data_IF_288067602027
#
_entry.id   IF_288067602027
#
_cell.length_a   1.000
_cell.length_b   1.000
_cell.length_c   1.000
_cell.angle_alpha   90.00
_cell.angle_beta   90.00
_cell.angle_gamma   90.00
#
_symmetry.space_group_name_H-M   'P 1'
#
loop_
_entity.id
_entity.type
_entity.pdbx_description
1 polymer ?
#
# COMPACT_ATOMS: atom_id res chain seq x y z
N UNK A 1 23.82 -27.53 -17.24
CA UNK A 1 23.53 -26.81 -16.41
C UNK A 1 24.50 -26.51 -15.47
N UNK A 2 24.86 -25.34 -14.68
CA UNK A 2 25.72 -24.58 -13.90
C UNK A 2 25.96 -25.26 -12.66
N UNK A 3 27.11 -25.29 -11.72
CA UNK A 3 27.34 -26.08 -10.55
C UNK A 3 26.75 -25.63 -9.66
N UNK A 4 26.49 -23.84 -10.10
CA UNK A 4 26.10 -22.60 -8.94
C UNK A 4 24.86 -22.52 -9.24
N UNK A 5 23.76 -22.16 -7.87
CA UNK A 5 22.57 -21.27 -8.75
C UNK A 5 22.82 -20.19 -8.57
N UNK A 6 22.49 -19.40 -9.76
CA UNK A 6 22.66 -17.82 -10.20
C UNK A 6 21.04 -17.14 -9.82
N UNK A 7 20.94 -16.87 -8.60
CA UNK A 7 19.18 -16.13 -8.54
C UNK A 7 18.76 -15.50 -9.49
N UNK A 8 19.62 -14.19 -10.09
CA UNK A 8 20.16 -13.27 -11.20
C UNK A 8 19.27 -13.27 -12.29
N UNK A 9 20.06 -14.65 -12.86
CA UNK A 9 19.80 -15.62 -13.96
C UNK A 9 18.37 -16.11 -14.32
N UNK A 10 17.35 -16.53 -12.84
CA UNK A 10 16.73 -17.58 -13.04
C UNK A 10 15.30 -16.99 -12.39
N UNK A 11 14.96 -16.33 -11.42
CA UNK A 11 14.22 -15.53 -10.85
C UNK A 11 13.34 -14.70 -10.97
N UNK A 12 14.42 -13.84 -12.14
CA UNK A 12 13.46 -12.37 -12.43
C UNK A 12 12.92 -13.10 -14.12
N UNK A 13 13.47 -13.82 -14.38
CA UNK A 13 13.17 -14.69 -15.96
C UNK A 13 11.99 -15.30 -15.80
N UNK A 14 11.75 -15.78 -14.70
CA UNK A 14 10.44 -17.42 -14.15
C UNK A 14 9.18 -16.33 -13.44
N UNK A 15 9.71 -15.54 -12.97
CA UNK A 15 8.46 -14.79 -12.27
C UNK A 15 8.17 -13.72 -13.34
N UNK A 16 8.61 -13.19 -14.41
CA UNK A 16 8.08 -12.49 -15.78
C UNK A 16 6.96 -13.24 -16.28
N UNK A 17 7.63 -15.19 -16.63
CA UNK A 17 6.95 -16.13 -17.50
C UNK A 17 5.62 -15.97 -16.43
N UNK A 18 6.11 -16.45 -15.25
CA UNK A 18 4.23 -16.63 -14.76
C UNK A 18 3.62 -15.50 -14.73
N UNK A 19 3.96 -14.28 -14.54
CA UNK A 19 3.11 -13.02 -14.48
C UNK A 19 2.16 -12.94 -16.17
N UNK A 20 3.07 -13.14 -17.16
CA UNK A 20 2.46 -13.11 -18.01
C UNK A 20 2.02 -14.16 -18.15
N UNK A 21 1.47 -15.87 -18.47
CA UNK A 21 0.85 -16.57 -18.08
C UNK A 21 -0.15 -16.35 -17.56
N UNK A 22 -0.89 -15.38 -16.44
CA UNK A 22 -1.56 -15.20 -15.89
C UNK A 22 -1.77 -15.82 -14.22
N UNK A 23 -0.76 -16.80 -14.01
CA UNK A 23 -1.30 -18.02 -13.09
C UNK A 23 -1.49 -17.42 -11.81
N UNK A 24 -1.15 -16.22 -11.45
CA UNK A 24 -1.83 -15.50 -10.44
C UNK A 24 -3.28 -14.97 -10.51
N UNK A 25 -3.56 -15.31 -11.48
CA UNK A 25 -5.21 -14.44 -11.43
C UNK A 25 -6.22 -15.56 -10.83
N UNK A 26 -7.13 -15.36 -10.71
CA UNK A 26 -8.34 -15.83 -10.45
C UNK A 26 -8.80 -16.67 -11.56
N UNK A 27 -9.16 -17.76 -11.35
CA UNK A 27 -9.78 -18.75 -12.69
C UNK A 27 -10.98 -18.51 -13.11
N UNK A 28 -11.74 -17.86 -12.61
CA UNK A 28 -13.33 -17.28 -12.56
C UNK A 28 -13.96 -18.37 -12.71
N UNK A 29 -13.68 -19.78 -11.91
CA UNK A 29 -14.66 -20.67 -12.01
C UNK A 29 -15.43 -20.53 -10.62
N UNK A 30 -16.48 -20.38 -10.62
CA UNK A 30 -17.40 -19.75 -9.59
C UNK A 30 -18.13 -21.41 -8.87
N UNK A 31 -17.61 -22.57 -9.62
CA UNK A 31 -17.73 -23.86 -8.87
C UNK A 31 -16.68 -24.41 -7.76
N UNK A 32 -15.80 -23.52 -7.98
CA UNK A 32 -14.33 -23.80 -7.37
C UNK A 32 -15.21 -23.06 -6.10
N UNK A 33 -14.77 -23.39 -4.61
CA UNK A 33 -14.39 -22.56 -3.76
C UNK A 33 -13.41 -21.07 -3.37
N UNK A 34 -13.90 -20.50 -3.04
CA UNK A 34 -12.83 -19.27 -3.46
C UNK A 34 -12.18 -19.20 -2.12
N UNK A 35 -11.12 -18.53 -2.29
CA UNK A 35 -9.85 -18.19 -1.39
C UNK A 35 -9.25 -16.85 -1.47
N UNK A 36 -9.42 -15.73 -0.83
CA UNK A 36 -8.90 -14.73 -0.67
C UNK A 36 -8.49 -14.08 0.42
N UNK A 37 -7.04 -13.92 0.17
CA UNK A 37 -6.44 -12.90 1.09
C UNK A 37 -6.01 -11.29 0.64
N UNK A 38 -6.23 -10.12 1.64
CA UNK A 38 -5.64 -8.93 1.17
C UNK A 38 -4.70 -8.80 1.86
N UNK A 39 -3.72 -8.27 0.71
CA UNK A 39 -2.51 -7.51 1.82
C UNK A 39 -2.72 -6.43 2.45
N UNK A 40 -2.20 -6.12 3.98
CA UNK A 40 -1.58 -4.72 4.46
C UNK A 40 -1.07 -4.12 3.87
N UNK A 41 -2.08 -2.95 3.20
CA UNK A 41 -0.73 -2.34 2.20
C UNK A 41 -0.02 -1.79 2.64
N UNK A 42 1.24 -1.80 1.88
CA UNK A 42 2.32 -0.91 2.47
C UNK A 42 2.34 0.68 1.93
N UNK A 43 2.67 1.61 3.01
CA UNK A 43 2.77 2.50 2.63
C UNK A 43 3.80 3.08 1.84
N UNK A 44 3.33 4.37 0.71
CA UNK A 44 4.00 4.83 0.00
C UNK A 44 5.53 5.81 0.33
N UNK A 45 5.51 4.93 1.54
CA UNK A 45 6.49 6.36 1.81
C UNK A 45 8.83 5.64 1.85
N UNK A 46 8.45 5.02 1.24
CA UNK A 46 9.67 3.91 1.10
C UNK A 46 9.96 2.72 0.79
N UNK A 47 10.76 2.38 0.94
CA UNK A 47 11.05 0.75 0.01
C UNK A 47 11.02 -0.39 1.19
N UNK A 48 10.27 -1.65 0.78
CA UNK A 48 9.54 -2.44 1.95
C UNK A 48 10.89 -2.79 2.85
N UNK A 49 10.91 -3.39 3.91
CA UNK A 49 11.52 -3.64 5.01
C UNK A 49 11.50 -5.13 5.57
N UNK A 50 12.03 -6.01 6.03
CA UNK A 50 12.08 -7.05 6.45
C UNK A 50 10.76 -7.46 7.37
N UNK A 51 10.17 -6.99 7.88
CA UNK A 51 9.04 -7.13 8.66
C UNK A 51 7.84 -7.06 7.05
N UNK A 52 8.01 -6.39 6.11
CA UNK A 52 7.11 -6.78 5.14
C UNK A 52 7.21 -8.25 4.65
N UNK A 53 8.70 -8.35 4.18
CA UNK A 53 9.05 -9.68 3.54
C UNK A 53 8.94 -10.69 4.65
N UNK A 54 8.72 -10.72 5.91
CA UNK A 54 8.34 -12.14 6.01
C UNK A 54 6.54 -12.34 6.00
N UNK A 55 5.74 -10.99 6.49
CA UNK A 55 4.26 -11.14 6.35
C UNK A 55 3.92 -11.46 5.35
N UNK A 56 4.87 -11.24 3.75
CA UNK A 56 4.31 -11.43 2.69
C UNK A 56 4.27 -12.82 2.44
N UNK A 57 5.52 -13.13 2.96
CA UNK A 57 6.20 -14.79 2.82
C UNK A 57 5.09 -15.95 3.65
N UNK A 58 4.35 -15.72 4.66
CA UNK A 58 3.30 -16.43 4.92
C UNK A 58 2.61 -16.12 4.08
N UNK A 59 1.69 -15.30 3.60
CA UNK A 59 0.17 -14.94 3.23
C UNK A 59 1.00 -15.75 1.83
N UNK A 60 2.03 -15.38 1.20
CA UNK A 60 1.96 -16.20 -0.27
C UNK A 60 1.95 -17.39 -0.26
N UNK A 61 2.49 -18.16 1.21
CA UNK A 61 2.60 -19.79 1.05
C UNK A 61 1.24 -19.94 1.44
N UNK A 62 0.14 -19.48 1.90
CA UNK A 62 -1.16 -19.52 1.94
C UNK A 62 -2.05 -19.80 1.06
N UNK A 63 -1.42 -18.56 0.61
CA UNK A 63 -2.64 -18.40 -0.91
C UNK A 63 -2.25 -19.81 -1.93
N UNK A 64 -0.50 -20.08 -2.08
CA UNK A 64 0.15 -21.32 -2.88
C UNK A 64 -0.50 -22.31 -2.31
N UNK A 65 -0.73 -22.51 -1.16
CA UNK A 65 -1.22 -23.85 -0.59
C UNK A 65 -2.50 -24.09 -1.29
N UNK A 66 -3.17 -22.70 -0.62
CA UNK A 66 -4.89 -22.96 -1.49
C UNK A 66 -4.85 -23.39 -2.78
N UNK A 67 -4.01 -22.38 -3.76
CA UNK A 67 -4.05 -23.13 -5.10
C UNK A 67 -3.54 -24.36 -5.40
N UNK A 68 -2.76 -24.99 -4.52
CA UNK A 68 -2.57 -26.02 -5.23
C UNK A 68 -3.85 -27.18 -4.39
N UNK A 69 -4.70 -26.97 -3.66
CA UNK A 69 -6.14 -27.33 -3.42
C UNK A 69 -6.53 -27.57 -4.14
N UNK A 70 -6.86 -26.62 -5.11
CA UNK A 70 -8.04 -26.51 -6.23
C UNK A 70 -8.87 -25.44 -6.22
N UNK A 71 -8.49 -24.60 -5.06
CA UNK A 71 -9.18 -23.41 -4.83
C UNK A 71 -8.88 -22.12 -6.12
N UNK A 72 -9.98 -21.08 -6.56
CA UNK A 72 -9.79 -19.61 -6.81
C UNK A 72 -9.47 -19.02 -5.97
N UNK A 73 -8.12 -18.74 -6.65
CA UNK A 73 -7.41 -17.93 -5.36
C UNK A 73 -7.32 -16.94 -5.40
N UNK A 74 -7.36 -15.77 -5.04
CA UNK A 74 -6.95 -14.42 -4.72
C UNK A 74 -5.92 -13.97 -3.78
N UNK A 75 -5.04 -13.40 -4.44
CA UNK A 75 -3.99 -12.09 -3.57
C UNK A 75 -4.29 -10.96 -3.86
N UNK A 76 -4.98 -9.55 -3.20
CA UNK A 76 -4.99 -8.93 -3.66
C UNK A 76 -4.32 -7.91 -2.93
N UNK A 77 -4.08 -7.08 -4.08
CA UNK A 77 -2.72 -5.98 -3.47
C UNK A 77 -2.86 -4.62 -3.95
N UNK A 78 -2.21 -4.01 -2.89
CA UNK A 78 -2.40 -2.48 -3.16
C UNK A 78 -1.18 -1.56 -2.36
N UNK A 79 -1.23 -0.43 -2.29
CA UNK A 79 -0.46 0.73 -1.78
C UNK A 79 -1.01 1.46 -0.94
N UNK A 80 -0.93 1.94 0.26
CA UNK A 80 -1.25 2.90 1.01
C UNK A 80 -0.97 4.48 0.77
N UNK A 81 -1.34 5.57 0.61
CA UNK A 81 -1.28 7.07 0.44
C UNK A 81 -0.29 7.67 1.74
N UNK A 82 -0.76 6.74 2.94
CA UNK A 82 -0.19 7.47 4.30
C UNK A 82 -0.40 8.59 4.49
N UNK A 83 -1.55 9.73 3.98
CA UNK A 83 -1.75 10.47 4.00
C UNK A 83 -0.39 11.64 4.71
N UNK A 84 -0.37 12.01 5.87
CA UNK A 84 0.40 13.06 7.00
C UNK A 84 1.75 12.30 6.49
N UNK A 85 2.23 11.47 6.80
CA UNK A 85 3.72 10.66 6.11
C UNK A 85 4.55 10.92 5.32
N UNK A 86 3.24 10.66 3.88
CA UNK A 86 4.03 10.72 2.76
C UNK A 86 4.21 12.22 2.58
N UNK A 87 3.32 12.95 3.06
CA UNK A 87 3.49 14.83 3.18
C UNK A 87 4.97 14.81 3.39
N UNK A 88 5.03 14.65 5.23
CA UNK A 88 6.35 14.45 5.47
C UNK A 88 7.13 14.36 4.98
N UNK A 89 7.38 13.44 4.03
CA UNK A 89 8.75 12.52 3.24
C UNK A 89 8.85 13.63 2.25
N UNK A 90 7.98 14.07 1.41
CA UNK A 90 8.10 14.86 0.36
C UNK A 90 8.18 16.00 0.40
N UNK A 91 7.74 16.54 1.90
CA UNK A 91 8.37 17.90 2.22
C UNK A 91 9.54 17.90 2.48
N UNK A 92 10.18 17.10 3.36
CA UNK A 92 11.91 16.71 3.63
C UNK A 92 12.65 16.57 2.43
N UNK A 93 12.41 16.08 1.49
CA UNK A 93 12.54 16.29 0.22
C UNK A 93 12.88 16.68 -0.69
N UNK A 94 11.97 17.83 -0.84
CA UNK A 94 11.82 19.69 -1.03
C UNK A 94 12.56 20.64 -0.25
N UNK A 95 12.71 19.89 0.79
CA UNK A 95 13.51 21.19 1.84
C UNK A 95 15.04 20.62 1.39
N UNK A 96 15.07 19.35 0.99
CA UNK A 96 16.65 19.16 0.96
C UNK A 96 17.30 19.56 -0.53
N UNK A 97 16.35 19.67 -1.63
CA UNK A 97 16.89 19.55 -2.79
C UNK A 97 17.10 21.08 -3.34
N UNK A 98 15.48 21.70 -2.73
CA UNK A 98 15.40 23.14 -2.94
C UNK A 98 15.27 24.10 -2.24
N UNK A 99 15.41 23.83 -0.77
CA UNK A 99 15.82 24.91 0.34
C UNK A 99 13.52 25.60 0.53
N UNK A 100 12.58 24.38 -0.27
CA UNK A 100 11.67 25.06 -0.17
C UNK A 100 10.54 24.25 1.19
N UNK A 101 9.27 24.79 1.47
CA UNK A 101 8.42 24.43 1.61
C UNK A 101 7.32 24.30 1.01
N UNK A 102 6.50 23.09 1.47
CA UNK A 102 5.25 23.36 1.02
C UNK A 102 4.10 24.28 0.86
N UNK A 103 4.34 25.36 1.72
CA UNK A 103 3.96 27.12 1.44
C UNK A 103 4.18 27.54 0.40
N UNK A 104 5.39 27.77 0.27
CA UNK A 104 6.28 27.88 -0.91
C UNK A 104 5.43 27.57 -2.52
N UNK A 105 5.35 26.52 -2.79
CA UNK A 105 4.76 25.91 -2.98
C UNK A 105 3.06 25.99 -3.79
N UNK A 106 2.12 26.44 -2.60
CA UNK A 106 1.08 26.58 -2.70
C UNK A 106 0.39 24.51 -2.86
N UNK A 107 -0.66 24.59 -2.43
CA UNK A 107 -1.52 23.50 -2.40
C UNK A 107 -1.51 22.32 -3.88
N UNK A 108 -2.00 22.69 -4.96
CA UNK A 108 -1.79 22.36 -6.26
C UNK A 108 -0.79 21.51 -6.44
N UNK A 109 0.55 22.32 -6.46
CA UNK A 109 2.17 22.33 -7.28
C UNK A 109 2.40 21.21 -6.39
N UNK A 110 2.32 21.25 -4.55
CA UNK A 110 2.50 20.32 -3.60
C UNK A 110 1.76 18.98 -3.79
N UNK A 111 0.34 18.81 -4.39
CA UNK A 111 -0.36 17.60 -4.54
C UNK A 111 0.90 17.01 -5.67
N UNK A 112 0.94 17.80 -6.82
CA UNK A 112 1.49 17.25 -7.42
C UNK A 112 3.17 16.51 -7.36
N UNK A 113 4.05 17.51 -6.81
CA UNK A 113 5.08 16.59 -5.86
C UNK A 113 4.47 15.52 -4.88
N UNK A 114 3.62 15.05 -4.33
CA UNK A 114 2.95 13.94 -4.11
C UNK A 114 3.04 12.73 -4.91
N UNK A 115 2.30 13.06 -5.86
CA UNK A 115 2.15 12.15 -7.15
C UNK A 115 3.06 11.87 -7.44
N UNK A 116 4.36 12.65 -7.98
CA UNK A 116 5.46 12.20 -8.64
C UNK A 116 6.02 11.88 -7.59
N UNK A 117 6.41 11.43 -6.17
CA UNK A 117 6.74 10.24 -5.40
C UNK A 117 5.87 9.13 -5.37
N UNK A 118 4.80 9.25 -5.12
CA UNK A 118 4.05 8.06 -5.38
C UNK A 118 3.98 7.04 -6.33
N UNK A 119 4.45 7.53 -7.39
CA UNK A 119 4.65 7.10 -8.97
C UNK A 119 6.04 6.27 -8.55
N UNK A 120 7.38 7.14 -8.09
CA UNK A 120 8.74 6.65 -7.81
C UNK A 120 8.47 5.42 -6.70
N UNK A 121 8.14 5.80 -5.65
CA UNK A 121 7.83 4.85 -4.51
C UNK A 121 7.20 3.77 -4.69
N UNK A 122 6.08 3.99 -4.85
CA UNK A 122 5.14 2.68 -5.61
C UNK A 122 5.53 1.37 -6.28
N UNK A 123 6.10 2.53 -7.54
CA UNK A 123 7.00 1.36 -8.52
C UNK A 123 8.21 0.61 -7.67
N UNK A 124 8.71 1.27 -6.55
CA UNK A 124 9.83 0.34 -6.02
C UNK A 124 9.32 -0.64 -5.49
N UNK A 125 8.08 -0.35 -4.08
CA UNK A 125 7.60 -1.36 -3.93
C UNK A 125 6.69 -2.95 -4.35
N UNK A 126 6.64 -2.58 -5.96
CA UNK A 126 6.33 -3.43 -6.66
C UNK A 126 7.09 -4.45 -7.41
N UNK A 127 8.18 -3.30 -7.25
CA UNK A 127 9.72 -4.36 -8.12
C UNK A 127 10.33 -5.13 -6.81
N UNK A 128 9.95 -4.59 -5.62
CA UNK A 128 10.62 -5.85 -4.66
C UNK A 128 9.52 -6.61 -3.93
N UNK A 129 8.18 -6.33 -4.26
CA UNK A 129 7.83 -7.45 -4.21
C UNK A 129 7.33 -8.94 -5.34
N UNK A 130 7.90 -8.17 -6.55
CA UNK A 130 8.13 -9.28 -7.58
C UNK A 130 9.01 -9.68 -7.41
N UNK A 131 10.34 -9.56 -6.36
CA UNK A 131 11.60 -9.89 -6.33
C UNK A 131 11.54 -10.97 -5.33
N UNK A 132 10.46 -10.89 -4.16
CA UNK A 132 10.02 -11.51 -3.44
C UNK A 132 9.33 -12.91 -3.71
N UNK A 133 9.13 -12.85 -5.33
CA UNK A 133 8.29 -14.15 -5.58
C UNK A 133 6.64 -14.11 -5.29
N UNK A 134 5.90 -12.91 -4.72
CA UNK A 134 4.82 -12.93 -4.42
C UNK A 134 3.95 -12.82 -5.34
N UNK A 135 2.95 -14.38 -5.04
CA UNK A 135 1.94 -14.37 -6.24
C UNK A 135 0.70 -13.66 -6.17
N UNK A 136 0.66 -12.24 -6.63
CA UNK A 136 -0.53 -11.65 -6.80
C UNK A 136 -0.84 -11.21 -8.01
N UNK A 137 -2.11 -11.12 -7.74
CA UNK A 137 -2.67 -10.34 -9.54
C UNK A 137 -2.75 -8.85 -9.34
N UNK A 138 -1.07 -8.36 -10.11
CA UNK A 138 -1.25 -7.40 -10.56
C UNK A 138 -1.87 -6.26 -11.22
N UNK A 139 -3.26 -7.38 -11.85
CA UNK A 139 -4.12 -6.16 -12.69
C UNK A 139 -5.28 -5.25 -11.60
N UNK A 140 -4.84 -6.32 -10.56
CA UNK A 140 -5.71 -5.79 -9.89
C UNK A 140 -5.59 -5.02 -8.55
N UNK A 141 -4.44 -4.71 -8.77
CA UNK A 141 -3.55 -3.50 -7.87
C UNK A 141 -4.15 -2.38 -7.49
N UNK A 142 -4.72 -2.27 -6.45
CA UNK A 142 -5.47 0.04 -5.90
C UNK A 142 -4.12 0.37 -5.10
N UNK A 143 -4.34 1.64 -5.08
CA UNK A 143 -4.14 2.10 -4.45
C UNK A 143 -5.16 3.27 -3.91
N UNK A 144 -4.61 3.21 -2.15
CA UNK A 144 -5.86 3.81 -1.50
C UNK A 144 -6.46 5.14 -1.79
N UNK A 145 -5.94 6.10 -2.70
CA UNK A 145 -6.71 7.63 -2.74
C UNK A 145 -6.73 7.33 -4.59
N UNK A 146 -7.10 5.95 -4.98
CA UNK A 146 -7.45 5.94 -6.90
C UNK A 146 -8.89 6.47 -7.09
N UNK A 147 -8.85 6.83 -8.10
CA UNK A 147 -10.42 7.16 -8.42
C UNK A 147 -11.47 6.45 -8.01
N UNK A 148 -11.56 4.63 -7.99
CA UNK A 148 -12.54 4.18 -7.77
C UNK A 148 -12.68 4.21 -6.16
N UNK A 149 -11.68 4.02 -5.11
CA UNK A 149 -11.80 4.12 -3.90
C UNK A 149 -12.07 5.55 -3.32
N UNK A 150 -11.64 6.25 -4.05
CA UNK A 150 -11.78 7.46 -3.56
C UNK A 150 -13.75 7.90 -4.07
N UNK A 151 -14.49 7.40 -4.49
CA UNK A 151 -15.71 7.11 -5.22
C UNK A 151 -16.36 6.28 -3.98
N UNK A 152 -16.00 5.76 -3.88
CA UNK A 152 -16.40 4.47 -2.65
C UNK A 152 -16.35 5.06 -1.40
N UNK A 153 -15.22 6.05 -1.14
CA UNK A 153 -15.32 6.63 0.10
C UNK A 153 -16.19 7.47 0.39
N UNK A 154 -16.32 8.19 -1.11
CA UNK A 154 -17.53 9.54 -0.77
C UNK A 154 -18.82 8.79 -0.59
N UNK A 155 -19.22 7.96 -1.22
CA UNK A 155 -20.43 7.41 -1.71
C UNK A 155 -20.80 6.72 0.18
N UNK A 156 -19.81 5.82 0.59
CA UNK A 156 -19.90 5.36 2.39
C UNK A 156 -20.23 6.65 3.49
N UNK A 157 -19.43 7.27 2.85
CA UNK A 157 -19.29 8.66 3.99
C UNK A 157 -21.02 9.22 3.66
N UNK A 158 -21.30 9.24 2.44
CA UNK A 158 -23.22 9.66 2.06
C UNK A 158 -23.80 9.31 3.19
N UNK A 159 -24.08 7.83 2.95
CA UNK A 159 -24.65 6.69 2.98
C UNK A 159 -24.61 6.61 4.60
N UNK A 160 -23.78 6.77 5.33
CA UNK A 160 -23.72 6.52 6.82
C UNK A 160 -24.06 8.39 7.60
N UNK A 161 -24.24 9.18 7.15
CA UNK A 161 -24.82 10.40 7.24
C UNK A 161 -26.41 10.47 6.61
N UNK A 162 -26.61 9.91 5.78
CA UNK A 162 -28.25 9.72 5.34
C UNK A 162 -28.89 9.14 6.22
N UNK A 163 -28.17 7.48 7.12
CA UNK A 163 -28.55 7.14 7.99
C UNK A 163 -28.37 7.39 9.63
N UNK A 164 -28.22 8.73 9.81
CA UNK A 164 -27.23 9.34 10.85
C UNK A 164 -26.68 8.76 12.20
N UNK A 165 -25.91 7.55 10.85
CA UNK A 165 -25.16 7.25 11.56
C UNK A 165 -23.23 7.86 12.23
N UNK A 166 -23.23 9.03 11.37
CA UNK A 166 -22.27 9.96 11.50
C UNK A 166 -22.84 11.50 11.64
N UNK A 167 -22.34 12.34 12.27
CA UNK A 167 -22.75 13.43 12.88
C UNK A 167 -21.47 14.56 12.49
N UNK A 168 -21.80 15.99 12.27
CA UNK A 168 -20.76 17.11 12.75
C UNK A 168 -21.20 17.66 14.25
N UNK A 169 -20.07 17.83 14.69
CA UNK A 169 -19.80 18.10 16.65
C UNK A 169 -18.47 18.73 16.49
N UNK A 170 -18.49 19.24 17.41
CA UNK A 170 -17.19 19.60 18.43
C UNK A 170 -16.51 18.43 19.36
N UNK A 171 -15.18 18.34 19.05
CA UNK A 171 -14.86 17.34 20.24
C UNK A 171 -13.65 17.94 20.64
N UNK A 172 -12.95 17.43 22.01
CA UNK A 172 -11.81 17.49 22.09
C UNK A 172 -10.80 17.01 21.24
N UNK A 173 -9.37 17.19 20.81
CA UNK A 173 -8.75 16.75 19.75
C UNK A 173 -7.08 16.87 19.88
N UNK A 174 -6.26 15.90 20.08
CA UNK A 174 -4.98 16.27 20.51
C UNK A 174 -4.18 16.82 18.98
N UNK A 175 -3.85 17.94 19.41
CA UNK A 175 -3.12 19.16 18.21
C UNK A 175 -1.72 18.87 18.27
N UNK A 176 -1.49 18.85 16.66
CA UNK A 176 -0.18 19.19 16.74
C UNK A 176 0.37 20.40 16.43
N UNK A 177 1.02 21.51 16.78
CA UNK A 177 1.30 23.24 16.34
C UNK A 177 2.12 23.16 15.13
N UNK A 178 3.23 21.84 15.61
CA UNK A 178 3.90 22.46 14.32
C UNK A 178 3.46 21.93 13.22
N UNK A 179 2.89 20.36 13.36
CA UNK A 179 2.31 19.64 11.61
C UNK A 179 0.84 20.80 11.60
N UNK A 180 0.16 21.29 12.21
CA UNK A 180 -0.98 21.86 12.21
C UNK A 180 -2.22 20.85 12.32
N UNK A 181 -2.37 19.45 12.81
CA UNK A 181 -3.23 18.63 12.76
C UNK A 181 -3.68 17.75 13.70
N UNK A 182 -4.47 17.55 13.67
CA UNK A 182 -5.18 16.74 14.83
C UNK A 182 -4.32 15.58 14.62
N UNK A 183 -4.04 14.82 15.76
CA UNK A 183 -3.15 13.31 15.74
C UNK A 183 -4.21 12.80 16.77
N UNK A 184 -4.01 10.92 16.67
CA UNK A 184 -5.32 10.09 17.10
C UNK A 184 -4.46 10.03 18.71
N UNK A 185 -5.30 9.35 19.37
CA UNK A 185 -4.61 8.82 20.85
C UNK A 185 -3.94 7.77 20.97
N UNK A 186 -4.04 6.95 19.84
CA UNK A 186 -2.85 6.04 19.78
C UNK A 186 -1.42 6.59 18.87
N UNK A 187 -1.59 7.32 18.56
CA UNK A 187 -0.57 8.32 17.66
C UNK A 187 0.83 9.11 19.12
N UNK A 188 -0.42 9.53 19.71
CA UNK A 188 0.36 10.16 21.29
C UNK A 188 0.86 9.01 22.29
N UNK A 189 -0.17 7.92 22.29
CA UNK A 189 0.14 6.67 23.36
C UNK A 189 1.53 6.15 22.76
N UNK A 190 1.27 6.05 21.53
CA UNK A 190 2.83 5.23 20.93
C UNK A 190 4.31 6.27 21.51
N UNK A 191 3.80 7.32 21.14
CA UNK A 191 5.09 8.53 21.55
C UNK A 191 5.71 8.31 23.32
N UNK A 192 5.19 7.85 24.00
CA UNK A 192 4.93 7.39 25.27
C UNK A 192 5.76 6.22 25.90
N UNK A 193 5.49 5.31 24.95
CA UNK A 193 6.10 4.32 25.18
C UNK A 193 7.36 4.00 24.46
N UNK A 194 7.80 4.87 23.75
CA UNK A 194 9.23 5.05 23.37
C UNK A 194 10.48 5.51 24.12
N UNK A 195 9.88 6.24 25.17
CA UNK A 195 10.10 7.15 26.24
C UNK A 195 10.74 6.44 27.89
N UNK A 196 10.46 5.30 27.69
CA UNK A 196 10.98 4.40 28.83
C UNK A 196 11.79 3.26 28.06
#
# INVERSE_FOLDING_TARGET
MEKTYNPQDIEQPLYEHWEKQGYFKPNGDESQESFCIMIPPPNVTGSLHMGHAFQQTIMDTMIRYQRMQGKNTLWQVGTDHAGIATQMVVERKIAAEEGKTRHDYGREAFIDKIWEWKAESGGTITRQMRRLGNSVDWERERFTMDEGLSNAVKEVFVRLYKEDLIYRGKRLVNWDPKLRTAISDLEVAVSYTHLT
#
